data_IF_515793515059
#
_entry.id   IF_515793515059
#
_cell.length_a   1.000
_cell.length_b   1.000
_cell.length_c   1.000
_cell.angle_alpha   90.00
_cell.angle_beta   90.00
_cell.angle_gamma   90.00
#
_symmetry.space_group_name_H-M   'P 1'
#
loop_
_entity.id
_entity.type
_entity.pdbx_description
1 polymer ?
#
# COMPACT_ATOMS: atom_id res chain seq x y z
N UNK A 1 -38.53 38.53 -32.22
CA UNK A 1 -38.15 37.50 -31.17
C UNK A 1 -37.80 38.70 -30.35
N UNK A 2 -38.55 39.52 -29.28
CA UNK A 2 -39.35 39.63 -28.33
C UNK A 2 -39.24 37.81 -27.38
N UNK A 3 -38.48 37.69 -26.70
CA UNK A 3 -38.74 37.25 -25.64
C UNK A 3 -37.93 37.46 -24.84
N UNK A 4 -39.03 37.72 -23.19
CA UNK A 4 -38.77 38.29 -22.14
C UNK A 4 -38.08 37.48 -21.06
N UNK A 5 -37.08 38.29 -20.28
CA UNK A 5 -36.73 37.89 -19.14
C UNK A 5 -37.15 36.74 -18.23
N UNK A 6 -36.00 36.01 -17.60
CA UNK A 6 -35.62 35.59 -16.06
C UNK A 6 -34.28 36.06 -15.91
N UNK A 7 -34.93 37.37 -14.62
CA UNK A 7 -33.85 37.26 -13.72
C UNK A 7 -33.42 36.04 -12.77
N UNK A 8 -32.19 36.30 -12.54
CA UNK A 8 -31.38 35.46 -11.76
C UNK A 8 -30.38 36.16 -11.52
N UNK A 9 -29.87 37.12 -11.01
CA UNK A 9 -29.53 37.61 -9.75
C UNK A 9 -29.17 36.87 -8.86
N UNK A 10 -27.43 36.75 -8.59
CA UNK A 10 -26.75 36.43 -7.63
C UNK A 10 -25.70 35.71 -7.33
N UNK A 11 -24.40 36.43 -7.48
CA UNK A 11 -23.03 36.17 -7.54
C UNK A 11 -22.99 35.78 -5.86
N UNK A 12 -22.21 35.03 -4.78
CA UNK A 12 -21.51 35.00 -3.59
C UNK A 12 -22.57 34.27 -2.51
N UNK A 13 -22.19 32.86 -2.55
CA UNK A 13 -22.21 32.21 -1.10
C UNK A 13 -21.47 31.13 -0.83
N UNK A 14 -20.24 31.52 -1.24
CA UNK A 14 -18.93 30.74 -1.06
C UNK A 14 -18.48 31.66 0.24
N UNK A 15 -18.82 31.37 1.12
CA UNK A 15 -17.65 31.49 2.11
C UNK A 15 -17.85 30.95 3.66
N UNK A 16 -17.15 30.13 4.11
CA UNK A 16 -17.01 29.69 5.04
C UNK A 16 -17.64 30.46 6.17
N UNK A 17 -18.43 30.35 7.28
CA UNK A 17 -19.03 30.85 9.12
C UNK A 17 -17.45 31.74 9.06
N UNK A 18 -17.11 32.86 9.06
CA UNK A 18 -16.63 33.98 9.21
C UNK A 18 -16.89 33.79 10.91
N UNK A 19 -15.81 33.19 11.86
CA UNK A 19 -16.32 33.57 13.43
C UNK A 19 -15.81 35.01 13.59
N UNK A 20 -16.93 35.94 13.35
CA UNK A 20 -16.85 37.48 14.09
C UNK A 20 -16.75 36.84 15.69
N UNK A 21 -15.23 37.44 16.18
CA UNK A 21 -14.76 37.72 16.76
C UNK A 21 -15.36 39.03 17.48
N UNK A 22 -16.24 39.37 18.43
CA UNK A 22 -16.63 39.83 19.35
C UNK A 22 -16.08 39.95 20.41
N UNK A 23 -15.20 41.17 20.27
CA UNK A 23 -14.31 41.61 21.82
C UNK A 23 -15.11 41.85 22.63
N UNK A 24 -15.51 41.55 23.73
CA UNK A 24 -15.94 42.08 24.45
C UNK A 24 -17.32 41.41 25.62
N UNK A 25 -17.15 40.84 26.99
CA UNK A 25 -18.08 39.99 27.52
C UNK A 25 -17.83 38.84 28.11
N UNK A 26 -17.35 39.39 29.31
CA UNK A 26 -17.04 38.33 30.86
C UNK A 26 -18.46 37.58 31.27
N UNK A 27 -18.93 35.91 31.33
CA UNK A 27 -19.36 35.58 31.66
C UNK A 27 -19.67 34.24 31.93
N UNK A 28 -19.89 34.10 33.73
CA UNK A 28 -19.05 32.93 33.99
C UNK A 28 -19.87 31.38 33.60
N UNK A 29 -18.86 30.01 34.05
CA UNK A 29 -19.56 29.16 34.24
C UNK A 29 -20.08 28.28 33.73
N UNK A 30 -19.22 26.97 33.03
CA UNK A 30 -19.41 25.59 33.89
C UNK A 30 -18.39 24.64 32.22
N UNK A 31 -17.36 24.11 32.97
CA UNK A 31 -16.56 23.12 32.37
C UNK A 31 -17.45 22.14 32.74
N UNK A 32 -17.55 21.71 30.94
CA UNK A 32 -18.21 20.49 30.19
C UNK A 32 -17.03 19.96 29.62
N UNK A 33 -16.60 18.61 30.21
CA UNK A 33 -15.74 18.13 30.04
C UNK A 33 -15.73 18.09 28.50
N UNK A 34 -15.10 18.17 27.02
CA UNK A 34 -15.08 17.05 26.21
C UNK A 34 -14.61 15.83 26.21
N UNK A 35 -15.51 15.19 26.66
CA UNK A 35 -15.41 13.89 26.42
C UNK A 35 -16.63 12.74 25.97
N UNK A 36 -17.34 13.54 25.02
CA UNK A 36 -18.19 12.88 24.81
C UNK A 36 -18.55 12.45 23.11
N UNK A 37 -17.30 13.04 22.54
CA UNK A 37 -16.92 12.34 21.04
C UNK A 37 -16.29 11.05 20.88
N UNK A 38 -16.82 10.09 20.83
CA UNK A 38 -16.24 8.84 19.82
C UNK A 38 -14.96 8.82 19.88
N UNK A 39 -13.99 8.13 19.87
CA UNK A 39 -12.64 8.29 19.27
C UNK A 39 -12.70 7.69 17.74
N UNK A 40 -12.11 8.96 17.45
CA UNK A 40 -12.17 8.98 16.08
C UNK A 40 -11.46 8.11 15.33
N UNK A 41 -12.41 7.41 14.73
CA UNK A 41 -12.81 5.79 14.22
C UNK A 41 -11.68 5.68 12.77
N UNK A 42 -11.42 6.94 12.15
CA UNK A 42 -10.61 6.60 11.09
C UNK A 42 -9.40 6.25 11.24
N UNK A 43 -8.61 6.41 11.91
CA UNK A 43 -7.38 5.78 13.28
C UNK A 43 -6.95 4.34 13.22
N UNK A 44 -8.23 3.59 13.70
CA UNK A 44 -8.42 1.99 13.86
C UNK A 44 -8.31 1.64 12.56
N UNK A 45 -9.32 2.24 11.71
CA UNK A 45 -9.20 1.70 10.04
C UNK A 45 -8.25 1.89 9.11
N UNK A 46 -7.65 3.44 9.74
CA UNK A 46 -5.87 3.25 8.88
C UNK A 46 -4.91 2.25 9.69
N UNK A 47 -4.61 2.09 10.97
CA UNK A 47 -4.07 0.54 11.69
C UNK A 47 -4.23 -0.55 10.98
N UNK A 48 -5.44 -0.72 11.22
CA UNK A 48 -5.72 -2.36 10.47
C UNK A 48 -5.66 -2.44 8.94
N UNK A 49 -5.82 -1.47 8.09
CA UNK A 49 -5.40 -1.30 6.49
C UNK A 49 -3.88 -1.65 6.98
N UNK A 50 -2.96 -1.06 7.28
CA UNK A 50 -1.39 -1.27 7.42
C UNK A 50 -1.32 -2.60 7.64
N UNK A 51 -1.88 -3.41 8.81
CA UNK A 51 -1.70 -4.16 8.67
C UNK A 51 -1.77 -5.40 7.82
N UNK A 52 -3.10 -4.95 6.96
CA UNK A 52 -3.24 -6.03 5.96
C UNK A 52 -2.32 -5.85 4.80
N UNK A 53 -1.99 -4.93 4.44
CA UNK A 53 -0.99 -4.24 3.54
C UNK A 53 0.46 -4.80 3.26
N UNK A 54 0.69 -4.90 5.12
CA UNK A 54 1.88 -5.47 5.07
C UNK A 54 2.20 -7.42 5.31
N UNK A 55 0.79 -8.04 5.24
CA UNK A 55 0.47 -9.44 5.40
C UNK A 55 0.25 -9.69 3.69
N UNK A 56 -0.31 -8.89 3.16
CA UNK A 56 -0.45 -8.92 1.28
C UNK A 56 0.89 -8.73 0.94
N UNK A 57 2.10 -7.76 1.50
CA UNK A 57 3.51 -8.22 1.13
C UNK A 57 4.14 -9.32 1.40
N UNK A 58 4.04 -9.83 2.38
CA UNK A 58 4.73 -10.69 3.14
C UNK A 58 4.50 -12.32 1.86
N UNK A 59 3.05 -12.50 1.57
CA UNK A 59 2.77 -13.21 0.65
C UNK A 59 2.88 -13.47 -0.95
N UNK A 60 3.40 -11.87 -1.19
CA UNK A 60 3.83 -11.41 -2.18
C UNK A 60 5.69 -11.90 -2.60
N UNK A 61 5.94 -11.39 -1.30
CA UNK A 61 7.20 -12.44 -1.16
C UNK A 61 7.96 -13.15 -1.24
N UNK A 62 6.89 -14.22 -0.46
CA UNK A 62 6.90 -15.61 -0.15
C UNK A 62 6.49 -16.72 -1.85
N UNK A 63 5.57 -16.01 -2.43
CA UNK A 63 5.58 -16.26 -3.68
C UNK A 63 6.39 -15.81 -4.43
N UNK A 64 6.82 -14.90 -4.43
CA UNK A 64 8.45 -14.69 -5.16
C UNK A 64 9.53 -15.42 -5.13
N UNK A 65 9.89 -15.69 -3.82
CA UNK A 65 11.11 -16.16 -3.36
C UNK A 65 11.11 -17.50 -3.77
N UNK A 66 9.71 -18.63 -3.31
CA UNK A 66 9.42 -19.67 -4.34
C UNK A 66 9.46 -19.99 -6.12
N UNK A 67 8.53 -18.81 -6.46
CA UNK A 67 9.41 -18.76 -8.01
C UNK A 67 10.72 -18.97 -8.27
N UNK A 68 11.80 -18.36 -7.56
CA UNK A 68 13.15 -18.42 -7.77
C UNK A 68 13.77 -19.82 -7.57
N UNK A 69 13.11 -20.47 -6.53
CA UNK A 69 13.86 -20.88 -5.76
C UNK A 69 13.34 -22.63 -6.72
N UNK A 70 12.19 -22.65 -7.65
CA UNK A 70 12.21 -22.88 -8.49
C UNK A 70 12.79 -23.40 -9.81
N UNK A 71 13.15 -21.89 -10.01
CA UNK A 71 13.75 -21.95 -11.43
C UNK A 71 14.75 -22.81 -11.07
N UNK A 72 15.81 -21.98 -9.41
CA UNK A 72 17.19 -22.54 -9.59
C UNK A 72 17.27 -24.18 -9.48
N UNK A 73 16.49 -24.98 -9.17
CA UNK A 73 16.62 -26.25 -8.96
C UNK A 73 15.81 -26.40 -10.38
N UNK A 74 15.56 -25.86 -10.86
CA UNK A 74 15.62 -26.70 -12.71
C UNK A 74 16.83 -26.35 -13.37
N UNK A 75 17.23 -25.68 -13.65
CA UNK A 75 18.71 -24.90 -14.14
C UNK A 75 19.89 -24.28 -13.41
N UNK A 76 21.11 -24.43 -13.88
CA UNK A 76 22.15 -23.84 -13.47
C UNK A 76 22.82 -22.28 -13.44
N UNK A 77 21.54 -22.04 -14.79
CA UNK A 77 22.11 -20.46 -15.65
C UNK A 77 20.32 -20.34 -15.35
N UNK A 78 19.72 -19.08 -15.16
CA UNK A 78 18.09 -18.83 -15.54
C UNK A 78 18.82 -18.10 -17.20
N UNK A 79 17.31 -18.90 -17.95
CA UNK A 79 17.41 -18.51 -19.02
C UNK A 79 16.50 -17.37 -19.34
N UNK A 80 17.39 -16.62 -20.71
CA UNK A 80 16.60 -15.05 -21.12
C UNK A 80 15.38 -14.72 -20.81
N UNK A 81 14.66 -16.13 -20.93
CA UNK A 81 12.86 -16.15 -21.05
C UNK A 81 12.58 -15.78 -19.36
N UNK A 82 13.10 -17.39 -18.54
CA UNK A 82 12.89 -16.49 -17.45
C UNK A 82 13.13 -15.33 -16.77
N UNK A 83 14.54 -14.60 -16.78
CA UNK A 83 14.72 -13.27 -16.82
C UNK A 83 13.69 -12.69 -17.04
N UNK A 84 13.05 -12.95 -18.21
CA UNK A 84 11.81 -11.55 -18.77
C UNK A 84 10.75 -12.03 -17.46
N UNK A 85 10.23 -13.49 -17.07
CA UNK A 85 9.15 -13.77 -16.61
C UNK A 85 9.74 -13.01 -15.36
N UNK A 86 10.48 -13.06 -14.16
CA UNK A 86 11.17 -12.47 -13.31
C UNK A 86 10.97 -11.40 -13.29
N UNK A 87 11.20 -10.34 -14.11
CA UNK A 87 11.17 -9.10 -14.54
C UNK A 87 9.89 -8.47 -13.85
N UNK A 88 8.90 -9.24 -14.66
CA UNK A 88 7.27 -8.79 -14.43
C UNK A 88 7.14 -9.40 -13.26
N UNK A 89 7.24 -10.34 -13.09
CA UNK A 89 6.79 -10.96 -11.93
C UNK A 89 7.07 -10.36 -10.32
N UNK A 90 8.59 -9.45 -10.70
CA UNK A 90 9.08 -8.70 -10.08
C UNK A 90 8.22 -7.15 -9.39
N UNK A 91 7.45 -7.20 -10.85
CA UNK A 91 6.45 -5.54 -10.97
C UNK A 91 5.03 -6.14 -10.41
N UNK A 92 4.80 -7.18 -10.74
CA UNK A 92 3.50 -7.66 -10.05
C UNK A 92 3.26 -7.62 -8.52
N UNK A 93 4.12 -8.56 -8.05
CA UNK A 93 3.88 -9.09 -6.93
C UNK A 93 4.40 -7.35 -5.82
N UNK A 94 4.91 -6.43 -6.61
CA UNK A 94 5.52 -5.28 -5.58
C UNK A 94 6.94 -5.26 -4.99
N UNK A 95 7.46 -6.36 -5.99
CA UNK A 95 8.95 -6.40 -4.73
C UNK A 95 9.88 -5.51 -5.43
N UNK A 96 10.57 -5.12 -4.26
CA UNK A 96 11.62 -3.45 -4.77
C UNK A 96 12.78 -4.47 -5.47
N UNK A 97 13.70 -3.06 -5.95
CA UNK A 97 15.16 -3.97 -6.88
C UNK A 97 15.72 -4.29 -5.52
N UNK A 98 16.01 -3.69 -4.12
CA UNK A 98 16.69 -4.09 -2.83
C UNK A 98 16.14 -5.53 -2.27
N UNK A 99 14.92 -6.12 -2.25
CA UNK A 99 14.63 -7.32 -1.97
C UNK A 99 14.47 -8.13 -3.14
N UNK A 100 14.50 -7.81 -4.40
CA UNK A 100 15.08 -9.10 -5.09
C UNK A 100 16.26 -9.56 -4.89
N UNK A 101 17.35 -8.54 -5.09
CA UNK A 101 18.36 -8.80 -4.88
C UNK A 101 18.71 -9.62 -3.15
N UNK A 102 18.24 -9.48 -2.19
CA UNK A 102 18.17 -10.09 -0.92
C UNK A 102 17.66 -11.52 -1.36
N UNK A 103 16.74 -11.61 -2.08
CA UNK A 103 16.23 -12.80 -1.88
C UNK A 103 17.14 -13.82 -3.25
N UNK A 104 17.31 -12.96 -4.40
CA UNK A 104 18.10 -13.66 -5.32
C UNK A 104 19.28 -14.28 -4.42
N UNK A 105 20.34 -13.25 -3.57
CA UNK A 105 20.76 -13.70 -2.45
C UNK A 105 20.80 -14.96 -1.47
N UNK A 106 20.02 -14.94 -1.00
CA UNK A 106 19.33 -16.28 -0.19
C UNK A 106 19.14 -17.33 -1.11
N UNK A 107 18.49 -17.32 -1.87
CA UNK A 107 18.08 -18.52 -3.15
C UNK A 107 19.41 -19.41 -3.67
N UNK A 108 20.47 -18.14 -3.38
CA UNK A 108 21.72 -18.77 -4.54
C UNK A 108 22.18 -19.42 -2.90
N UNK A 109 22.08 -19.28 -1.83
CA UNK A 109 22.56 -19.73 -1.22
C UNK A 109 22.09 -21.16 -0.27
N UNK A 110 20.89 -21.11 -0.76
CA UNK A 110 20.13 -22.29 -0.45
C UNK A 110 20.61 -23.88 -0.84
N UNK A 111 21.03 -24.23 0.15
CA UNK A 111 21.89 -25.89 -0.01
C UNK A 111 20.95 -26.67 -0.11
N UNK A 112 19.44 -26.78 -0.09
CA UNK A 112 18.48 -27.62 -0.43
C UNK A 112 18.10 -27.62 -1.76
N UNK A 113 18.49 -26.53 -2.33
CA UNK A 113 18.37 -26.66 -4.02
C UNK A 113 19.21 -27.41 -4.85
N UNK A 114 20.61 -26.84 -4.08
CA UNK A 114 21.27 -27.71 -4.88
C UNK A 114 21.53 -28.83 -4.45
N UNK A 115 20.86 -29.47 -3.67
CA UNK A 115 20.65 -30.96 -3.44
C UNK A 115 19.67 -31.23 -4.25
N UNK A 116 18.95 -30.62 -4.53
CA UNK A 116 17.38 -31.11 -5.38
C UNK A 116 17.90 -31.64 -7.22
N UNK A 117 18.32 -30.10 -7.33
CA UNK A 117 19.27 -30.27 -8.22
C UNK A 117 20.07 -31.14 -8.89
N UNK A 118 21.20 -31.60 -8.17
CA UNK A 118 21.92 -32.84 -8.20
C UNK A 118 20.96 -34.25 -8.01
N UNK A 119 20.15 -34.48 -7.22
CA UNK A 119 19.14 -35.46 -7.40
C UNK A 119 18.33 -35.50 -8.63
N UNK A 120 17.84 -34.37 -9.38
CA UNK A 120 17.12 -34.41 -10.40
C UNK A 120 18.20 -34.41 -11.64
N UNK A 121 19.59 -34.39 -11.79
CA UNK A 121 20.70 -34.33 -12.51
C UNK A 121 20.32 -36.09 -12.57
N UNK A 122 20.57 -36.88 -11.66
CA UNK A 122 20.82 -38.18 -11.51
C UNK A 122 19.69 -39.17 -12.09
N UNK A 123 18.40 -38.66 -12.30
CA UNK A 123 17.53 -39.32 -12.85
C UNK A 123 17.00 -38.98 -14.15
#
# INVERSE_FOLDING_TARGET
MDYESFDSSGTDDDLPPSHRVARGGRVAGNGRPSSLLPPSYPKMYDEVAVDMEAQIHQIEKEAYISILRAFKAQADAITWEKESLITELRKELRVSNEEHRELLGRVNADDTIRRIRREAKNL
#
